data_IF_180232471793
#
_entry.id   IF_180232471793
#
_cell.length_a   1.000
_cell.length_b   1.000
_cell.length_c   1.000
_cell.angle_alpha   90.00
_cell.angle_beta   90.00
_cell.angle_gamma   90.00
#
_symmetry.space_group_name_H-M   'P 1'
#
loop_
_entity.id
_entity.type
_entity.pdbx_description
1 polymer ?
#
# COMPACT_ATOMS: atom_id res chain seq x y z
N UNK A 1 -25.02 -20.13 27.87
CA UNK A 1 -23.72 -21.11 28.25
C UNK A 1 -22.97 -22.30 27.48
N UNK A 2 -23.92 -23.57 27.08
CA UNK A 2 -23.53 -24.45 26.51
C UNK A 2 -23.61 -24.30 24.63
N UNK A 3 -23.67 -22.98 24.00
CA UNK A 3 -23.14 -22.49 22.87
C UNK A 3 -21.58 -22.06 23.14
N UNK A 4 -21.48 -21.58 24.23
CA UNK A 4 -19.79 -21.04 23.66
C UNK A 4 -19.05 -22.01 24.47
N UNK A 5 -19.17 -23.13 25.76
CA UNK A 5 -18.70 -23.93 25.47
C UNK A 5 -18.74 -25.59 24.47
N UNK A 6 -19.47 -25.34 24.03
CA UNK A 6 -19.56 -26.28 22.79
C UNK A 6 -18.24 -25.32 21.28
N UNK A 7 -18.15 -24.02 21.23
CA UNK A 7 -17.44 -23.70 20.18
C UNK A 7 -15.91 -23.65 20.87
N UNK A 8 -15.83 -23.87 22.20
CA UNK A 8 -14.28 -24.46 22.74
C UNK A 8 -13.95 -25.29 22.40
N UNK A 9 -14.43 -26.55 22.31
CA UNK A 9 -14.69 -28.06 22.12
C UNK A 9 -14.93 -28.42 20.63
N UNK A 10 -14.72 -27.53 19.67
CA UNK A 10 -14.68 -27.77 18.50
C UNK A 10 -13.47 -28.55 17.86
N UNK A 11 -13.38 -29.45 16.90
CA UNK A 11 -12.20 -30.44 16.52
C UNK A 11 -11.66 -28.99 15.69
N UNK A 12 -10.56 -28.53 15.92
CA UNK A 12 -9.66 -27.21 14.84
C UNK A 12 -8.92 -28.62 14.12
N UNK A 13 -9.11 -28.48 12.52
CA UNK A 13 -8.20 -28.42 11.47
C UNK A 13 -6.71 -28.58 11.49
N UNK A 14 -6.51 -29.75 11.61
CA UNK A 14 -5.25 -29.13 11.08
C UNK A 14 -4.62 -28.43 10.02
N UNK A 15 -3.82 -27.52 10.14
CA UNK A 15 -3.07 -26.52 8.94
C UNK A 15 -1.76 -27.12 8.23
N UNK A 16 -2.19 -27.59 7.42
CA UNK A 16 -0.28 -27.60 6.43
C UNK A 16 0.50 -26.16 6.64
N UNK A 17 1.75 -26.79 6.62
CA UNK A 17 2.52 -25.67 6.62
C UNK A 17 2.33 -24.46 5.15
N UNK A 18 2.83 -23.65 5.05
CA UNK A 18 2.98 -22.10 4.02
C UNK A 18 3.17 -22.71 3.10
N UNK A 19 4.46 -23.67 3.19
CA UNK A 19 5.38 -24.70 2.07
C UNK A 19 4.45 -25.02 1.33
N UNK A 20 3.61 -25.60 1.98
CA UNK A 20 2.38 -26.85 0.98
C UNK A 20 1.27 -25.96 0.05
N UNK A 21 1.09 -24.15 0.50
CA UNK A 21 0.22 -23.57 -0.53
C UNK A 21 0.72 -23.83 -1.94
N UNK A 22 -0.49 -23.62 -2.21
CA UNK A 22 -0.23 -23.46 -3.49
C UNK A 22 -0.17 -21.87 -4.30
N UNK A 23 1.13 -21.76 -4.71
CA UNK A 23 1.92 -20.06 -5.49
C UNK A 23 0.14 -19.37 -6.39
N UNK A 24 0.88 -18.25 -6.31
CA UNK A 24 -0.72 -17.85 -7.22
C UNK A 24 0.40 -16.02 -7.55
N UNK A 25 -0.19 -15.30 -8.53
CA UNK A 25 0.24 -14.15 -9.18
C UNK A 25 -1.06 -13.38 -9.57
N UNK A 26 -1.18 -12.50 -8.79
CA UNK A 26 -1.84 -11.07 -9.03
C UNK A 26 -1.45 -10.11 -10.36
N UNK A 27 -2.37 -10.13 -11.42
CA UNK A 27 -2.23 -8.72 -11.99
C UNK A 27 -2.78 -7.78 -12.19
N UNK A 28 -2.25 -6.41 -11.61
CA UNK A 28 -3.38 -4.92 -11.81
C UNK A 28 -3.17 -4.61 -13.08
N UNK A 29 -4.02 -4.54 -13.95
CA UNK A 29 -3.79 -4.05 -15.56
C UNK A 29 -4.42 -2.64 -15.50
N UNK A 30 -4.22 -1.11 -15.70
CA UNK A 30 -4.66 0.11 -15.28
C UNK A 30 -4.40 0.40 -17.26
N UNK A 31 -4.82 1.55 -17.39
CA UNK A 31 -5.01 1.94 -18.46
C UNK A 31 -4.25 3.36 -18.92
N UNK A 32 -4.27 4.68 -18.17
CA UNK A 32 -3.87 5.96 -18.07
C UNK A 32 -4.39 6.53 -16.17
N UNK A 33 -4.54 6.25 -15.49
CA UNK A 33 -4.29 6.44 -14.03
C UNK A 33 -2.90 6.71 -13.95
N UNK A 34 -2.74 7.77 -13.32
CA UNK A 34 -0.95 8.37 -12.68
C UNK A 34 -1.00 7.15 -11.47
N UNK A 35 0.22 6.68 -10.83
CA UNK A 35 0.37 5.74 -10.18
C UNK A 35 0.62 6.62 -8.86
N UNK A 36 0.99 7.46 -8.75
CA UNK A 36 1.33 8.84 -8.02
C UNK A 36 0.99 10.04 -8.42
N UNK A 37 0.15 10.82 -7.56
CA UNK A 37 -0.09 12.30 -7.70
C UNK A 37 1.04 13.13 -8.04
N UNK A 38 1.12 13.83 -9.26
CA UNK A 38 2.52 14.67 -9.16
C UNK A 38 2.42 15.82 -8.26
N UNK A 39 3.50 16.59 -7.63
CA UNK A 39 3.07 17.72 -6.82
C UNK A 39 2.13 18.72 -7.56
N UNK A 40 2.37 18.81 -8.69
CA UNK A 40 1.07 19.72 -9.23
C UNK A 40 -0.10 19.53 -9.25
N UNK A 41 -0.27 18.58 -9.48
CA UNK A 41 -1.89 18.07 -9.16
C UNK A 41 -2.44 18.20 -7.61
N UNK A 42 -1.49 17.97 -6.99
CA UNK A 42 -1.35 17.73 -5.14
C UNK A 42 -1.65 19.60 -5.13
N UNK A 43 -1.07 20.71 -5.64
CA UNK A 43 -1.02 22.27 -5.29
C UNK A 43 -2.25 22.13 -5.99
N UNK A 44 -2.59 21.79 -7.33
CA UNK A 44 -3.65 22.03 -8.10
C UNK A 44 -5.45 21.95 -7.20
N UNK A 45 -6.25 22.68 -7.55
CA UNK A 45 -8.04 22.22 -7.42
C UNK A 45 -8.28 21.18 -6.82
N UNK A 46 -8.96 21.10 -6.42
CA UNK A 46 -9.67 19.67 -5.65
C UNK A 46 -11.21 19.60 -6.88
N UNK A 47 -11.02 19.05 -8.00
CA UNK A 47 -11.85 18.73 -9.17
C UNK A 47 -12.79 17.62 -8.87
N UNK A 48 -12.92 17.15 -7.37
CA UNK A 48 -13.73 16.08 -7.20
C UNK A 48 -15.23 16.68 -6.71
N UNK A 49 -16.26 16.25 -7.34
CA UNK A 49 -17.90 16.27 -6.37
C UNK A 49 -18.37 17.53 -6.40
N UNK A 50 -18.90 18.10 -7.65
CA UNK A 50 -20.33 19.43 -7.32
C UNK A 50 -20.71 19.83 -6.24
N UNK A 51 -21.36 18.63 -5.30
CA UNK A 51 -21.33 19.40 -4.27
C UNK A 51 -20.22 19.91 -3.09
N UNK A 52 -19.03 19.63 -2.85
CA UNK A 52 -18.07 20.42 -2.04
C UNK A 52 -18.01 21.90 -3.08
N UNK A 53 -17.88 22.10 -3.91
CA UNK A 53 -17.28 23.25 -5.17
C UNK A 53 -17.39 24.73 -3.96
N UNK A 54 -18.06 24.89 -3.34
CA UNK A 54 -18.15 26.20 -2.47
C UNK A 54 -16.87 26.12 -1.15
N UNK A 55 -16.70 24.91 -0.97
CA UNK A 55 -15.70 24.58 0.44
C UNK A 55 -14.18 24.27 -0.69
N UNK A 56 -14.81 23.77 -2.19
CA UNK A 56 -12.91 23.29 -2.83
C UNK A 56 -12.61 24.38 -3.19
N UNK A 57 -13.70 25.45 -3.77
CA UNK A 57 -13.12 26.77 -4.69
C UNK A 57 -11.79 27.55 -3.88
N UNK A 58 -11.43 27.11 -2.34
CA UNK A 58 -10.18 27.71 -2.11
C UNK A 58 -8.93 27.03 -1.65
N UNK A 59 -9.33 25.50 -1.66
CA UNK A 59 -8.37 24.42 -1.29
C UNK A 59 -7.91 24.13 -2.25
N UNK A 60 -6.42 23.84 -1.77
CA UNK A 60 -5.65 22.81 -2.73
C UNK A 60 -5.86 21.07 -2.46
N UNK A 61 -5.44 20.34 -3.11
CA UNK A 61 -6.09 18.80 -3.29
C UNK A 61 -5.14 18.61 -1.81
N UNK A 62 -3.63 18.84 -1.66
CA UNK A 62 -3.34 18.61 0.10
C UNK A 62 -4.10 19.42 0.79
N UNK A 63 -4.68 20.36 0.98
CA UNK A 63 -4.90 20.92 2.50
C UNK A 63 -6.49 20.24 2.62
N UNK A 64 -7.02 19.61 1.14
CA UNK A 64 -8.18 19.10 1.31
C UNK A 64 -8.12 17.50 1.72
N UNK A 65 -7.17 16.63 1.78
CA UNK A 65 -7.00 15.65 1.74
C UNK A 65 -6.13 15.59 3.31
N UNK A 66 -5.65 16.22 4.03
CA UNK A 66 -5.10 16.97 4.94
C UNK A 66 -6.77 16.73 6.37
N UNK A 67 -7.35 18.03 6.33
CA UNK A 67 -8.73 18.70 6.06
C UNK A 67 -9.67 16.63 6.70
N UNK A 68 -9.23 16.48 5.75
CA UNK A 68 -10.17 14.91 5.67
C UNK A 68 -9.22 13.71 7.10
N UNK A 69 -8.38 13.97 6.61
CA UNK A 69 -7.59 12.82 7.54
C UNK A 69 -6.43 13.59 8.65
N UNK A 70 -6.95 14.47 9.25
CA UNK A 70 -6.03 15.04 10.79
C UNK A 70 -5.37 13.97 11.17
N UNK A 71 -5.78 13.12 11.87
CA UNK A 71 -4.71 12.26 12.83
C UNK A 71 -3.85 11.70 12.27
N UNK A 72 -4.07 10.74 11.12
CA UNK A 72 -2.95 10.21 9.91
C UNK A 72 -2.27 11.58 9.32
N UNK A 73 -2.43 12.66 8.80
CA UNK A 73 -1.45 13.30 8.55
C UNK A 73 -0.21 13.39 10.14
N UNK A 74 -0.94 13.79 11.15
CA UNK A 74 -0.04 14.40 12.00
C UNK A 74 0.88 12.71 12.64
N UNK A 75 0.51 11.64 12.70
CA UNK A 75 1.28 10.53 12.83
C UNK A 75 1.86 10.24 11.11
N UNK A 76 1.94 10.53 10.21
CA UNK A 76 2.81 10.99 9.03
C UNK A 76 3.92 11.86 9.12
N UNK A 77 3.77 13.21 9.42
CA UNK A 77 4.55 14.12 10.30
C UNK A 77 5.76 13.86 11.28
N UNK A 78 5.11 12.74 12.09
CA UNK A 78 5.60 12.39 13.24
C UNK A 78 6.73 11.40 13.02
N UNK A 79 6.32 10.09 12.29
CA UNK A 79 7.34 9.31 11.16
C UNK A 79 8.52 9.60 10.14
N UNK A 80 7.80 10.77 9.99
CA UNK A 80 9.06 11.71 8.55
C UNK A 80 9.87 12.24 9.48
N UNK A 81 9.99 12.43 10.93
CA UNK A 81 10.26 13.51 11.67
C UNK A 81 10.01 15.20 11.15
N UNK A 82 9.00 15.12 10.95
CA UNK A 82 9.14 16.59 10.29
C UNK A 82 7.97 17.38 11.12
N UNK A 83 7.63 18.61 10.94
CA UNK A 83 6.34 19.52 11.98
C UNK A 83 5.84 19.96 11.05
N UNK A 84 5.66 20.43 9.41
CA UNK A 84 5.16 21.29 8.85
C UNK A 84 5.02 19.91 7.57
N UNK A 85 3.66 20.42 6.35
CA UNK A 85 4.18 19.86 4.72
C UNK A 85 5.78 20.19 4.40
N UNK A 86 6.02 21.24 4.21
CA UNK A 86 6.98 21.71 3.70
C UNK A 86 8.30 21.20 4.02
N UNK A 87 8.52 20.78 5.30
CA UNK A 87 9.41 20.22 5.70
C UNK A 87 9.64 18.78 5.56
N UNK A 88 8.24 18.24 5.04
CA UNK A 88 8.53 16.57 4.92
C UNK A 88 8.31 16.47 3.34
N UNK A 89 8.06 17.48 2.32
CA UNK A 89 8.01 17.85 1.14
C UNK A 89 9.22 17.82 0.79
N UNK A 90 10.47 18.51 1.61
CA UNK A 90 12.07 18.55 1.49
C UNK A 90 12.40 17.52 1.64
N UNK A 91 12.18 16.74 2.67
CA UNK A 91 12.73 15.45 3.26
C UNK A 91 12.13 14.40 2.03
N UNK A 92 11.06 14.00 2.24
CA UNK A 92 10.73 13.11 0.73
C UNK A 92 9.78 13.56 -0.20
N UNK A 93 9.76 14.14 -1.30
CA UNK A 93 8.45 14.53 -2.13
C UNK A 93 7.59 13.32 -2.28
N UNK A 94 8.80 12.40 -2.41
CA UNK A 94 7.60 10.95 -2.58
C UNK A 94 6.71 9.99 -1.61
N UNK A 95 6.83 10.46 -0.30
CA UNK A 95 6.54 9.83 0.75
C UNK A 95 5.03 10.69 1.03
N UNK A 96 5.66 12.13 0.51
CA UNK A 96 4.06 13.02 0.64
C UNK A 96 3.20 12.61 -0.25
N UNK A 97 3.66 12.60 -1.49
CA UNK A 97 3.20 11.90 -2.94
C UNK A 97 2.31 10.69 -2.48
N UNK A 98 3.17 9.36 -1.50
CA UNK A 98 2.75 8.14 -1.76
C UNK A 98 1.09 8.26 -0.80
N UNK A 99 1.33 9.47 0.27
CA UNK A 99 0.31 9.38 1.48
C UNK A 99 -0.76 9.69 1.15
N UNK A 100 -0.50 10.90 0.20
CA UNK A 100 -1.88 11.62 -0.68
C UNK A 100 -2.29 10.44 -2.11
N UNK A 101 -1.77 9.92 -2.36
CA UNK A 101 -1.91 8.90 -3.25
C UNK A 101 -2.72 7.75 -2.59
N UNK A 102 -2.40 7.07 -1.67
CA UNK A 102 -2.90 6.42 -0.77
C UNK A 102 -4.50 6.93 -0.28
N UNK A 103 -4.96 7.94 -0.42
CA UNK A 103 -6.55 8.31 0.40
C UNK A 103 -6.79 9.07 -0.98
N UNK A 104 -6.46 9.42 -2.23
CA UNK A 104 -6.74 10.17 -3.28
C UNK A 104 -7.23 9.10 -5.05
N UNK A 105 -6.05 8.02 -5.21
CA UNK A 105 -6.39 7.13 -6.07
C UNK A 105 -6.78 6.22 -6.09
N UNK A 106 -7.10 5.40 -6.89
CA UNK A 106 -7.56 3.75 -7.39
C UNK A 106 -6.72 3.27 -7.09
N UNK A 107 -6.31 2.65 -8.14
CA UNK A 107 -4.69 2.71 -8.51
C UNK A 107 -3.85 2.37 -7.54
N UNK A 108 -3.40 3.49 -6.85
CA UNK A 108 -2.48 3.36 -5.63
C UNK A 108 -3.23 2.23 -4.61
N UNK A 109 -3.87 2.75 -4.13
CA UNK A 109 -4.94 1.81 -3.02
C UNK A 109 -4.82 0.67 -3.51
N UNK A 110 -4.83 0.09 -5.05
CA UNK A 110 -5.80 -1.33 -5.10
C UNK A 110 -4.20 -2.26 -5.16
N UNK A 111 -3.02 -1.29 -5.61
CA UNK A 111 -1.64 -2.12 -5.65
C UNK A 111 -1.31 -2.36 -4.32
N UNK A 112 -1.52 -1.15 -3.32
CA UNK A 112 -1.04 -1.57 -2.15
C UNK A 112 -1.85 -2.62 -1.44
N UNK A 113 -3.03 -2.69 -1.53
CA UNK A 113 -3.92 -3.77 -1.05
C UNK A 113 -3.50 -5.24 -1.84
N UNK A 114 -2.65 -5.21 -2.86
CA UNK A 114 -2.72 -6.42 -3.46
C UNK A 114 -1.20 -6.78 -3.01
N UNK A 115 -0.39 -5.73 -2.82
CA UNK A 115 0.66 -6.14 -2.10
C UNK A 115 1.38 -6.62 -0.64
N UNK A 116 -0.22 -6.34 0.44
CA UNK A 116 -0.33 -6.92 1.34
C UNK A 116 -0.64 -8.65 1.51
N UNK A 117 -0.57 -9.31 0.09
CA UNK A 117 -0.55 -10.62 0.05
C UNK A 117 0.92 -10.93 0.59
N UNK A 118 1.92 -10.44 -0.10
CA UNK A 118 3.58 -10.40 0.80
C UNK A 118 3.17 -10.70 2.27
N UNK A 119 2.89 -9.35 3.12
CA UNK A 119 3.35 -8.98 4.08
C UNK A 119 2.35 -10.31 4.89
N UNK A 120 0.92 -10.71 4.50
CA UNK A 120 0.44 -11.53 4.57
C UNK A 120 1.11 -13.02 5.30
N UNK A 121 1.93 -13.10 3.49
CA UNK A 121 2.37 -14.57 3.74
C UNK A 121 3.85 -14.78 4.67
N UNK A 122 4.56 -13.49 4.89
CA UNK A 122 5.57 -13.01 5.57
C UNK A 122 5.15 -13.41 7.35
N UNK A 123 3.83 -13.14 7.26
CA UNK A 123 3.21 -13.22 8.76
C UNK A 123 2.79 -14.64 9.19
N UNK A 124 2.29 -15.42 8.26
CA UNK A 124 2.32 -16.70 8.08
C UNK A 124 3.53 -17.55 8.55
N UNK A 125 4.05 -17.25 7.82
CA UNK A 125 5.74 -17.86 7.72
C UNK A 125 5.74 -17.44 9.26
N UNK A 126 6.34 -16.88 9.76
CA UNK A 126 6.69 -16.42 10.93
C UNK A 126 5.56 -16.36 12.35
N UNK A 127 4.63 -17.39 12.02
CA UNK A 127 3.72 -17.90 13.02
C UNK A 127 4.00 -19.49 12.96
N UNK A 128 4.79 -19.85 12.32
CA UNK A 128 5.03 -21.34 12.18
C UNK A 128 6.39 -21.58 12.98
N UNK A 129 6.94 -20.46 12.36
CA UNK A 129 8.74 -21.01 12.91
C UNK A 129 8.92 -19.50 14.01
N UNK A 130 7.96 -18.72 14.26
CA UNK A 130 8.20 -17.84 15.51
C UNK A 130 8.92 -18.18 16.49
N UNK A 131 7.69 -19.06 16.98
CA UNK A 131 8.20 -19.67 18.23
C UNK A 131 9.74 -20.54 18.64
N UNK A 132 10.48 -21.29 17.40
CA UNK A 132 11.25 -22.01 17.06
C UNK A 132 12.42 -21.33 17.51
N UNK A 133 13.49 -21.69 18.69
CA UNK A 133 14.25 -21.37 19.25
C UNK A 133 15.73 -21.57 18.45
N UNK A 134 15.58 -23.08 18.26
CA UNK A 134 16.55 -23.13 17.32
C UNK A 134 17.42 -22.68 16.09
N UNK A 135 16.45 -21.75 15.68
CA UNK A 135 16.63 -20.71 14.29
C UNK A 135 16.62 -19.35 14.54
N UNK A 136 17.89 -18.65 14.10
CA UNK A 136 17.99 -17.29 14.87
C UNK A 136 17.19 -16.94 14.12
N UNK A 137 16.97 -15.43 14.42
CA UNK A 137 16.32 -14.09 13.94
C UNK A 137 16.71 -13.96 12.42
N UNK A 138 18.09 -13.88 12.03
CA UNK A 138 18.15 -13.65 10.76
C UNK A 138 17.34 -14.80 9.99
N UNK A 139 17.98 -15.95 10.45
CA UNK A 139 17.35 -16.58 9.53
C UNK A 139 16.09 -17.06 9.52
N UNK A 140 15.44 -16.61 10.35
CA UNK A 140 13.99 -16.43 10.11
C UNK A 140 13.54 -15.37 9.40
N UNK A 141 13.82 -14.22 9.09
CA UNK A 141 13.68 -13.51 8.18
C UNK A 141 14.44 -13.69 6.89
N UNK A 142 15.39 -14.78 6.72
CA UNK A 142 15.59 -15.26 5.08
C UNK A 142 14.77 -15.77 4.56
N UNK A 143 14.00 -17.03 5.84
CA UNK A 143 13.22 -17.98 5.48
C UNK A 143 11.74 -17.23 4.26
N UNK A 144 11.44 -15.85 5.72
CA UNK A 144 10.39 -15.13 5.38
C UNK A 144 10.68 -15.02 3.57
N UNK A 145 11.33 -14.11 3.50
CA UNK A 145 11.43 -13.45 2.49
C UNK A 145 11.56 -14.56 1.07
N UNK A 146 12.34 -15.52 1.35
CA UNK A 146 12.42 -17.26 0.39
C UNK A 146 11.35 -17.59 -0.02
N UNK A 147 10.49 -17.85 1.37
CA UNK A 147 8.68 -18.25 1.04
C UNK A 147 7.93 -17.52 0.55
N UNK A 148 8.02 -16.06 0.75
CA UNK A 148 7.56 -14.92 -0.38
C UNK A 148 7.37 -15.07 -1.64
N UNK A 149 8.70 -14.97 -1.98
CA UNK A 149 9.17 -15.18 -3.79
C UNK A 149 8.89 -16.52 -3.75
N UNK A 150 8.47 -17.87 -3.51
CA UNK A 150 7.94 -18.87 -4.09
C UNK A 150 6.70 -19.16 -3.98
N UNK A 151 5.70 -18.43 -3.45
CA UNK A 151 4.13 -17.98 -3.34
C UNK A 151 3.51 -16.76 -3.82
N UNK A 152 4.09 -16.31 -4.01
CA UNK A 152 3.51 -14.85 -4.45
C UNK A 152 4.40 -14.07 -5.54
N UNK A 153 3.73 -13.78 -6.55
CA UNK A 153 4.27 -12.65 -7.78
C UNK A 153 2.50 -11.72 -7.98
N UNK A 154 3.64 -10.03 -8.02
CA UNK A 154 2.98 -9.59 -8.07
C UNK A 154 3.54 -8.29 -9.30
N UNK A 155 2.40 -7.88 -10.18
CA UNK A 155 2.56 -7.38 -11.44
C UNK A 155 1.67 -6.44 -11.96
N UNK A 156 2.15 -4.83 -12.04
CA UNK A 156 1.56 -3.97 -12.58
C UNK A 156 1.75 -3.62 -14.04
N UNK A 157 0.32 -3.55 -14.94
CA UNK A 157 0.67 -3.53 -16.14
C UNK A 157 -0.02 -2.33 -17.13
N UNK A 158 0.55 -1.28 -17.27
CA UNK A 158 0.35 -0.21 -17.87
C UNK A 158 0.37 -0.67 -19.45
N UNK A 159 -1.30 -0.31 -19.88
CA UNK A 159 -1.71 -0.61 -21.43
C UNK A 159 -0.62 0.58 -22.36
N UNK A 160 -0.78 2.03 -21.85
CA UNK A 160 -0.08 2.78 -22.34
C UNK A 160 1.39 3.18 -22.45
N UNK A 161 1.71 2.42 -21.52
CA UNK A 161 3.46 2.83 -21.35
C UNK A 161 4.03 2.72 -22.18
N UNK A 162 4.18 1.85 -23.46
CA UNK A 162 4.62 2.14 -24.42
C UNK A 162 5.04 3.86 -25.78
N UNK A 163 3.68 4.36 -25.41
CA UNK A 163 3.30 5.65 -25.93
C UNK A 163 3.57 6.26 -25.14
N UNK A 164 3.42 6.41 -23.79
CA UNK A 164 4.14 7.25 -22.48
C UNK A 164 5.71 7.72 -22.76
N UNK A 165 6.42 6.75 -22.97
CA UNK A 165 7.86 6.33 -23.08
C UNK A 165 7.94 7.23 -24.57
N UNK A 166 6.85 7.25 -25.51
CA UNK A 166 7.32 7.60 -26.87
C UNK A 166 7.28 9.10 -26.57
N UNK A 167 6.29 9.42 -25.97
CA UNK A 167 6.14 11.32 -25.34
C UNK A 167 6.65 11.92 -24.26
N UNK A 168 7.74 11.17 -23.85
CA UNK A 168 8.20 11.79 -22.55
C UNK A 168 7.43 12.05 -21.68
N UNK A 169 6.40 11.38 -21.38
CA UNK A 169 5.81 11.70 -20.29
C UNK A 169 6.13 11.06 -18.87
N UNK A 170 6.42 12.50 -17.74
CA UNK A 170 6.61 11.77 -16.60
C UNK A 170 6.48 10.86 -15.81
N UNK A 171 5.17 10.48 -15.96
CA UNK A 171 4.41 9.22 -15.67
C UNK A 171 4.98 8.15 -16.33
N UNK A 172 5.91 7.92 -17.05
CA UNK A 172 6.61 7.07 -17.63
C UNK A 172 7.34 6.53 -16.21
N UNK A 173 8.31 7.64 -15.53
CA UNK A 173 9.18 7.40 -14.87
C UNK A 173 9.03 6.86 -13.25
N UNK A 174 7.62 7.21 -13.08
CA UNK A 174 6.85 6.17 -11.89
C UNK A 174 6.72 5.39 -11.56
N UNK A 175 6.87 4.37 -12.91
CA UNK A 175 6.91 2.92 -13.17
C UNK A 175 7.81 2.34 -13.41
N UNK A 176 9.05 2.55 -13.22
CA UNK A 176 10.62 1.72 -13.22
C UNK A 176 10.86 1.83 -11.70
#
# INVERSE_FOLDING_TARGET
>A
MSFFLNSLNMAMAQVDAIQSMQSFSVVTPYYNEPVLYSLEELNGRVDLNPLFRKVEEKATKNKYLITLHPEEWENFLERMNATTMDEALVMSPIQVRLWASMRGQTLARTVHGMMLYEDAIKMLRWLEIGSDQAISHDNKIQQMEHIVGMKFSYITSCQMYSEQCQQNDPRAADID
#
